data_IF_581193447075
#
_entry.id   IF_581193447075
#
_cell.length_a   1.000
_cell.length_b   1.000
_cell.length_c   1.000
_cell.angle_alpha   90.00
_cell.angle_beta   90.00
_cell.angle_gamma   90.00
#
_symmetry.space_group_name_H-M   'P 1'
#
loop_
_entity.id
_entity.type
_entity.pdbx_description
1 polymer ?
#
# COMPACT_ATOMS: atom_id res chain seq x y z
N UNK A 1 47.77 0.36 62.20
CA UNK A 1 46.32 1.15 61.43
C UNK A 1 45.05 -0.30 60.91
N UNK A 2 44.63 -0.86 61.49
CA UNK A 2 43.44 -1.99 60.88
C UNK A 2 43.13 -1.91 59.59
N UNK A 3 43.33 -2.46 58.59
CA UNK A 3 42.74 -2.33 57.52
C UNK A 3 40.49 -2.38 57.38
N UNK A 4 40.10 -1.30 56.94
CA UNK A 4 39.03 -2.12 56.52
C UNK A 4 38.45 -3.13 56.12
N UNK A 5 37.36 -4.00 56.72
CA UNK A 5 36.93 -5.17 56.38
C UNK A 5 35.92 -4.68 54.88
N UNK A 6 35.73 -5.94 54.08
CA UNK A 6 34.86 -5.62 52.69
C UNK A 6 33.65 -5.68 53.62
N UNK A 7 32.37 -4.58 52.99
CA UNK A 7 31.24 -5.02 53.49
C UNK A 7 30.17 -5.75 52.84
N UNK A 8 30.29 -7.00 52.80
CA UNK A 8 28.93 -7.93 52.30
C UNK A 8 27.83 -7.40 52.17
N UNK A 9 27.71 -6.74 51.09
CA UNK A 9 25.87 -6.49 50.53
C UNK A 9 25.34 -8.24 50.50
N UNK A 10 24.35 -8.13 51.38
CA UNK A 10 23.90 -8.96 51.51
C UNK A 10 22.46 -8.85 50.97
N UNK A 11 22.27 -10.25 50.22
CA UNK A 11 20.86 -10.01 49.10
C UNK A 11 19.51 -9.50 50.23
N UNK A 12 19.81 -9.84 50.89
CA UNK A 12 18.75 -9.81 51.84
C UNK A 12 18.08 -8.37 52.08
N UNK A 13 18.78 -7.31 52.55
CA UNK A 13 19.04 -6.14 52.23
C UNK A 13 18.50 -5.04 50.95
N UNK A 14 19.11 -5.71 49.97
CA UNK A 14 18.69 -5.25 48.87
C UNK A 14 17.27 -5.41 48.34
N UNK A 15 16.78 -6.51 48.59
CA UNK A 15 15.29 -6.88 48.26
C UNK A 15 14.55 -6.26 49.53
N UNK A 16 15.06 -6.02 50.40
CA UNK A 16 14.43 -5.06 51.92
C UNK A 16 13.82 -3.70 51.40
N UNK A 17 15.01 -3.14 50.52
CA UNK A 17 15.31 -1.85 50.05
C UNK A 17 14.74 -1.80 48.78
N UNK A 18 14.36 -2.87 47.97
CA UNK A 18 13.23 -2.56 46.83
C UNK A 18 12.08 -2.72 46.99
N UNK A 19 11.24 -3.58 48.14
CA UNK A 19 10.36 -3.73 48.58
C UNK A 19 9.49 -2.20 49.10
N UNK A 20 10.25 -1.09 49.65
CA UNK A 20 9.91 0.00 50.46
C UNK A 20 10.35 0.96 48.66
N UNK A 21 10.54 0.86 47.93
CA UNK A 21 10.65 1.75 46.74
C UNK A 21 9.13 1.90 45.86
N UNK A 22 8.53 2.82 46.19
CA UNK A 22 7.43 3.52 45.70
C UNK A 22 7.88 3.99 44.53
N UNK A 23 9.00 4.65 44.24
CA UNK A 23 9.13 4.37 42.09
C UNK A 23 8.73 3.44 41.69
N UNK A 24 9.36 2.08 41.75
CA UNK A 24 9.03 0.93 41.63
C UNK A 24 7.46 0.58 41.41
N UNK A 25 6.80 0.77 42.40
CA UNK A 25 4.95 0.65 41.91
C UNK A 25 4.96 1.38 41.13
N UNK A 26 5.10 2.49 40.38
CA UNK A 26 4.71 3.38 39.60
C UNK A 26 4.90 3.03 38.29
N UNK A 27 5.99 2.44 37.99
CA UNK A 27 6.59 1.65 36.82
C UNK A 27 5.80 0.35 36.46
N UNK A 28 5.27 -0.13 37.37
CA UNK A 28 4.56 -1.46 37.56
C UNK A 28 3.72 -1.44 36.58
N UNK A 29 2.90 -0.56 37.81
CA UNK A 29 1.32 0.61 37.35
C UNK A 29 1.75 0.93 35.52
N UNK A 30 2.50 1.16 35.20
CA UNK A 30 2.42 1.63 33.80
C UNK A 30 2.97 0.43 33.11
N UNK A 31 3.74 -0.26 33.04
CA UNK A 31 3.88 -1.41 32.84
C UNK A 31 3.08 -2.28 32.31
N UNK A 32 1.83 -2.41 33.01
CA UNK A 32 0.52 -3.11 32.70
C UNK A 32 -0.86 -2.42 31.99
N UNK A 33 -0.46 -1.36 31.85
CA UNK A 33 -1.28 -0.05 31.24
C UNK A 33 -0.65 0.06 29.64
N UNK A 34 0.67 -0.14 29.59
CA UNK A 34 1.36 0.32 28.46
C UNK A 34 1.52 -0.38 27.17
N UNK A 35 1.15 -1.84 27.53
CA UNK A 35 0.46 -2.48 26.14
C UNK A 35 -0.41 -2.42 25.04
N UNK A 36 -1.64 -2.13 26.34
CA UNK A 36 -3.27 -1.72 25.56
C UNK A 36 -2.82 -0.78 25.16
N UNK A 37 -2.45 0.98 25.49
CA UNK A 37 -2.00 1.95 25.14
C UNK A 37 -1.26 2.13 23.18
N UNK A 38 -0.22 1.24 23.51
CA UNK A 38 0.57 1.16 22.26
C UNK A 38 0.16 0.10 21.54
N UNK A 39 -0.88 -0.53 21.71
CA UNK A 39 -1.82 -1.38 21.23
C UNK A 39 -2.70 -0.51 19.76
N UNK A 40 -3.18 0.28 20.71
CA UNK A 40 -4.11 1.40 20.12
C UNK A 40 -3.33 2.18 19.55
N UNK A 41 -2.38 2.76 20.12
CA UNK A 41 -1.67 3.39 18.99
C UNK A 41 -1.16 3.43 17.91
N UNK A 42 -0.83 2.13 17.77
CA UNK A 42 -0.31 1.33 16.47
C UNK A 42 -1.44 1.23 15.19
N UNK A 43 -2.44 0.54 16.13
CA UNK A 43 -3.68 0.58 15.40
C UNK A 43 -4.46 1.73 14.73
N UNK A 44 -3.86 2.52 15.29
CA UNK A 44 -4.25 4.47 14.83
C UNK A 44 -3.49 4.56 13.32
N UNK A 45 -2.29 4.63 13.73
CA UNK A 45 -1.02 4.54 13.29
C UNK A 45 -1.00 4.23 11.89
N UNK A 46 -1.64 2.53 11.93
CA UNK A 46 -2.03 1.63 10.58
C UNK A 46 -2.97 1.96 9.68
N UNK A 47 -3.76 2.53 10.86
CA UNK A 47 -5.13 3.27 9.89
C UNK A 47 -5.04 4.24 9.06
N UNK A 48 -3.74 5.28 10.21
CA UNK A 48 -3.97 6.46 9.06
C UNK A 48 -2.84 6.21 7.87
N UNK A 49 -1.60 4.89 8.10
CA UNK A 49 -0.95 5.18 6.56
C UNK A 49 -2.09 4.38 5.56
N UNK A 50 -2.73 3.48 5.92
CA UNK A 50 -3.73 3.02 5.44
C UNK A 50 -4.64 3.78 4.46
N UNK A 51 -5.28 4.36 5.15
CA UNK A 51 -5.80 5.62 4.14
C UNK A 51 -5.10 6.47 3.02
N UNK A 52 -4.06 7.30 3.90
CA UNK A 52 -3.20 8.09 3.18
C UNK A 52 -2.40 7.41 2.12
N UNK A 53 -1.92 5.67 1.89
CA UNK A 53 -1.56 5.10 1.23
C UNK A 53 -2.68 4.79 -0.17
N UNK A 54 -3.87 4.81 0.19
CA UNK A 54 -5.05 5.00 -0.42
C UNK A 54 -5.19 5.87 -1.13
N UNK A 55 -5.50 7.27 -0.45
CA UNK A 55 -4.84 8.33 -1.17
C UNK A 55 -4.15 8.53 -2.50
N UNK A 56 -2.81 8.20 -2.12
CA UNK A 56 -2.12 7.56 -2.80
C UNK A 56 -1.98 7.18 -4.62
N UNK A 57 -2.25 6.10 -3.87
CA UNK A 57 -2.92 5.06 -5.26
C UNK A 57 -3.70 5.51 -5.98
N UNK A 58 -4.84 6.20 -5.57
CA UNK A 58 -6.04 6.92 -6.31
C UNK A 58 -4.84 8.01 -6.95
N UNK A 59 -4.36 8.73 -6.72
CA UNK A 59 -3.96 10.15 -7.26
C UNK A 59 -2.20 9.60 -8.38
N UNK A 60 -2.11 8.44 -8.39
CA UNK A 60 -0.91 7.48 -9.12
C UNK A 60 -2.03 7.27 -10.51
N UNK A 61 -3.36 6.58 -9.86
CA UNK A 61 -4.61 5.87 -10.92
C UNK A 61 -4.86 7.08 -11.99
N UNK A 62 -5.05 7.90 -11.05
CA UNK A 62 -5.01 9.30 -12.21
C UNK A 62 -4.33 10.21 -12.99
N UNK A 63 -2.89 9.91 -12.64
CA UNK A 63 -1.98 10.48 -13.11
C UNK A 63 -1.45 9.66 -14.50
N UNK A 64 -1.65 8.25 -13.99
CA UNK A 64 -1.42 7.26 -14.48
C UNK A 64 -2.42 7.37 -16.04
N UNK A 65 -3.82 7.42 -16.01
CA UNK A 65 -4.84 6.69 -16.54
C UNK A 65 -4.53 8.22 -17.58
N UNK A 66 -3.99 9.76 -17.59
CA UNK A 66 -3.88 10.49 -18.57
C UNK A 66 -2.95 10.31 -19.41
N UNK A 67 -1.78 9.31 -19.31
CA UNK A 67 -1.15 8.82 -20.43
C UNK A 67 -2.16 7.71 -21.18
N UNK A 68 -2.97 6.97 -20.99
CA UNK A 68 -3.77 6.51 -21.68
C UNK A 68 -5.05 7.41 -22.53
N UNK A 69 -5.62 8.87 -21.65
CA UNK A 69 -6.27 9.41 -21.98
C UNK A 69 -6.21 9.97 -23.74
N UNK A 70 -4.48 10.60 -23.09
CA UNK A 70 -4.07 11.50 -24.47
C UNK A 70 -3.33 10.59 -25.49
N UNK A 71 -3.67 9.44 -25.39
CA UNK A 71 -3.27 8.57 -26.72
C UNK A 71 -1.26 8.35 -26.43
N UNK A 72 -0.73 8.58 -25.03
CA UNK A 72 0.47 8.25 -25.11
C UNK A 72 1.07 6.86 -24.53
N UNK A 73 -0.25 6.07 -24.12
CA UNK A 73 -0.02 5.30 -23.89
C UNK A 73 -0.55 3.55 -25.43
N UNK A 74 -0.69 4.60 -26.31
CA UNK A 74 -1.17 4.29 -27.29
C UNK A 74 -0.29 4.29 -28.70
N UNK A 75 0.18 3.38 -29.59
CA UNK A 75 0.86 3.63 -30.54
C UNK A 75 0.49 4.67 -31.96
N UNK A 76 -0.88 5.13 -31.67
CA UNK A 76 -1.58 6.03 -32.38
C UNK A 76 -1.12 7.00 -32.33
N UNK A 77 -0.53 7.76 -32.96
CA UNK A 77 0.36 9.11 -32.70
C UNK A 77 1.70 9.43 -33.15
N UNK A 78 2.45 8.24 -33.13
CA UNK A 78 4.10 8.44 -33.19
C UNK A 78 4.88 8.54 -31.99
N UNK A 79 4.12 8.89 -30.86
CA UNK A 79 4.64 8.84 -29.49
C UNK A 79 4.38 8.03 -28.78
N UNK A 80 5.02 7.13 -27.99
CA UNK A 80 4.82 5.90 -27.02
C UNK A 80 5.05 6.52 -25.88
N UNK A 81 5.76 7.64 -25.46
CA UNK A 81 6.48 8.08 -24.31
C UNK A 81 6.03 7.82 -23.05
N UNK A 82 5.63 7.14 -22.68
CA UNK A 82 5.25 6.29 -21.22
C UNK A 82 5.18 5.21 -20.98
N UNK A 83 5.47 4.36 -22.17
CA UNK A 83 5.91 2.75 -22.38
C UNK A 83 6.88 2.42 -22.80
N UNK A 84 7.77 3.92 -23.38
CA UNK A 84 9.31 3.27 -23.83
C UNK A 84 10.19 2.85 -23.28
N UNK A 85 10.26 1.06 -23.23
CA UNK A 85 11.50 0.33 -23.03
C UNK A 85 12.59 0.69 -23.38
N UNK A 86 12.87 1.41 -24.78
CA UNK A 86 13.86 1.54 -25.52
C UNK A 86 13.75 2.99 -26.23
N UNK A 87 14.84 3.33 -26.36
CA UNK A 87 15.36 4.78 -26.97
C UNK A 87 14.76 4.28 -28.50
N UNK A 88 14.37 5.63 -29.48
CA UNK A 88 13.15 4.95 -30.67
C UNK A 88 12.47 4.24 -30.67
N UNK A 89 11.79 3.38 -30.15
CA UNK A 89 10.74 2.62 -30.26
C UNK A 89 9.75 3.01 -30.10
N UNK A 90 8.84 3.47 -31.25
CA UNK A 90 6.92 3.45 -31.09
C UNK A 90 6.06 2.08 -30.96
N UNK A 91 6.19 1.36 -30.09
CA UNK A 91 5.53 0.40 -29.43
C UNK A 91 4.49 0.41 -28.71
N UNK A 92 3.01 0.30 -29.01
CA UNK A 92 1.85 0.31 -27.74
C UNK A 92 2.32 -0.01 -26.69
N UNK A 93 1.92 0.19 -25.63
CA UNK A 93 1.96 -0.18 -23.98
C UNK A 93 1.59 -1.68 -23.82
N UNK A 94 1.98 -2.68 -23.35
CA UNK A 94 1.48 -3.77 -22.90
C UNK A 94 1.07 -3.54 -21.56
N UNK A 95 0.44 -4.66 -20.44
CA UNK A 95 0.36 -4.73 -19.26
C UNK A 95 1.44 -4.43 -18.41
N UNK A 96 2.31 -5.00 -18.80
CA UNK A 96 3.80 -5.11 -18.09
C UNK A 96 4.90 -3.89 -17.66
N UNK A 97 5.27 -2.84 -19.30
CA UNK A 97 5.35 -1.90 -19.57
C UNK A 97 4.28 -0.62 -18.74
N UNK A 98 3.11 -0.86 -19.00
CA UNK A 98 2.82 0.14 -18.52
C UNK A 98 2.30 -0.24 -16.75
N UNK A 99 2.47 -1.38 -16.28
CA UNK A 99 2.98 -1.48 -14.77
C UNK A 99 4.04 -0.59 -14.67
N UNK A 100 5.02 -0.74 -15.17
CA UNK A 100 6.35 -0.22 -15.29
C UNK A 100 6.40 1.36 -14.76
N UNK A 101 6.11 1.62 -16.22
CA UNK A 101 5.76 3.17 -15.80
C UNK A 101 4.52 3.62 -14.90
N UNK A 102 3.95 3.02 -14.09
CA UNK A 102 2.84 3.25 -13.17
C UNK A 102 3.74 3.00 -11.93
N UNK A 103 4.72 2.18 -11.42
CA UNK A 103 5.78 1.98 -10.53
C UNK A 103 6.42 3.08 -10.82
N UNK A 104 6.82 3.62 -11.72
CA UNK A 104 7.78 4.96 -11.56
C UNK A 104 7.45 6.14 -10.97
N UNK A 105 6.12 6.26 -10.86
CA UNK A 105 5.38 7.13 -10.12
C UNK A 105 5.10 6.93 -9.01
N UNK A 106 5.18 5.75 -8.42
CA UNK A 106 5.08 5.31 -6.98
C UNK A 106 5.81 5.77 -5.86
N UNK A 107 5.89 6.56 -4.95
CA UNK A 107 6.83 6.55 -3.92
C UNK A 107 7.24 5.30 -3.38
N UNK A 108 8.53 5.34 -2.73
CA UNK A 108 8.85 3.54 -1.99
C UNK A 108 8.54 3.21 -0.85
N UNK A 109 7.05 3.81 -0.63
CA UNK A 109 6.11 2.87 0.25
C UNK A 109 5.62 1.90 -0.21
N UNK A 110 4.96 1.56 -1.87
CA UNK A 110 4.96 1.03 -2.10
C UNK A 110 5.83 -0.02 -2.89
N UNK A 111 5.48 -1.61 -2.69
CA UNK A 111 6.02 -2.51 -3.69
C UNK A 111 5.42 -2.89 -5.33
N UNK A 112 5.98 -2.47 -5.95
CA UNK A 112 6.01 -2.77 -7.34
C UNK A 112 4.75 -4.61 -7.71
N UNK A 113 6.04 -5.20 -6.60
CA UNK A 113 5.50 -6.70 -7.21
C UNK A 113 3.80 -7.11 -6.44
N UNK A 114 3.09 -6.10 -6.07
CA UNK A 114 2.13 -6.58 -4.86
C UNK A 114 0.89 -5.30 -5.84
N UNK A 115 1.34 -4.84 -7.12
CA UNK A 115 0.58 -3.90 -7.84
C UNK A 115 -0.07 -4.60 -8.97
N UNK A 116 -1.05 -4.73 -9.35
CA UNK A 116 -1.55 -5.34 -10.28
C UNK A 116 -2.22 -4.26 -11.49
N UNK A 117 -2.72 -4.46 -12.44
CA UNK A 117 -3.53 -3.21 -13.25
C UNK A 117 -3.85 -3.82 -14.23
N UNK A 118 -5.51 -3.25 -14.17
CA UNK A 118 -6.45 -3.88 -15.46
C UNK A 118 -6.76 -2.89 -15.66
N UNK A 119 -6.90 -2.58 -17.44
CA UNK A 119 -7.11 -1.91 -18.11
C UNK A 119 -8.47 -2.56 -19.00
N UNK A 120 -9.52 -1.87 -19.23
CA UNK A 120 -10.24 -2.35 -20.39
C UNK A 120 -10.92 -1.16 -20.72
N UNK A 121 -11.55 -0.95 -22.28
CA UNK A 121 -11.69 -0.03 -23.06
C UNK A 121 -13.17 -0.96 -23.79
N UNK A 122 -14.61 0.43 -23.53
CA UNK A 122 -15.78 0.16 -24.64
C UNK A 122 -15.91 1.16 -25.43
N UNK A 123 -17.09 1.03 -26.10
CA UNK A 123 -17.42 1.89 -27.02
C UNK A 123 -18.33 3.02 -26.69
N UNK A 124 -18.55 2.73 -24.88
CA UNK A 124 -19.19 2.99 -24.37
C UNK A 124 -19.95 2.76 -22.57
N UNK A 125 -20.20 3.73 -21.70
CA UNK A 125 -20.58 3.04 -20.45
C UNK A 125 -21.32 2.04 -20.01
N UNK A 126 -22.67 2.40 -21.16
CA UNK A 126 -23.59 1.66 -20.71
C UNK A 126 -23.02 0.22 -21.39
N UNK A 127 -21.99 -0.13 -22.03
CA UNK A 127 -21.79 -1.53 -22.39
C UNK A 127 -20.93 -1.63 -21.38
N UNK A 128 -20.02 -1.39 -20.10
CA UNK A 128 -18.73 -1.59 -19.55
C UNK A 128 -19.33 -2.72 -18.48
N UNK A 129 -18.46 -3.94 -19.04
CA UNK A 129 -18.47 -4.43 -18.15
C UNK A 129 -16.80 -4.98 -17.15
N UNK A 130 -16.86 -5.20 -15.79
CA UNK A 130 -15.50 -5.03 -15.13
C UNK A 130 -15.83 -6.42 -14.19
N UNK A 131 -14.89 -7.07 -14.97
CA UNK A 131 -14.74 -8.53 -14.26
C UNK A 131 -14.52 -7.96 -12.52
N UNK A 132 -15.31 -9.13 -11.59
CA UNK A 132 -14.81 -8.59 -9.84
C UNK A 132 -13.69 -9.62 -9.65
N UNK A 133 -12.90 -8.92 -9.23
CA UNK A 133 -11.68 -10.02 -9.09
C UNK A 133 -11.68 -10.52 -7.34
N UNK A 134 -12.65 -10.03 -6.96
CA UNK A 134 -12.23 -10.42 -5.32
C UNK A 134 -12.35 -9.51 -4.31
N UNK A 135 -12.19 -9.70 -3.19
CA UNK A 135 -11.96 -8.61 -1.96
C UNK A 135 -10.64 -9.44 -1.22
N UNK A 136 -9.93 -8.65 -0.34
CA UNK A 136 -8.87 -8.96 0.52
C UNK A 136 -8.47 -10.36 0.75
N UNK A 137 -9.56 -11.01 1.14
CA UNK A 137 -9.67 -12.55 1.30
C UNK A 137 -9.17 -13.41 0.08
N UNK A 138 -10.00 -13.32 -1.13
CA UNK A 138 -10.35 -14.37 -2.73
C UNK A 138 -9.60 -13.15 -3.63
N UNK A 139 -8.62 -12.21 -3.65
CA UNK A 139 -8.32 -11.65 -4.40
C UNK A 139 -7.56 -12.61 -5.24
N UNK A 140 -8.04 -12.42 -6.87
CA UNK A 140 -7.31 -13.22 -7.47
C UNK A 140 -7.59 -12.31 -8.84
N UNK A 141 -6.35 -12.03 -9.66
CA UNK A 141 -5.78 -11.41 -10.63
C UNK A 141 -5.59 -12.09 -12.04
N UNK A 142 -6.10 -13.34 -11.76
CA UNK A 142 -5.91 -14.12 -12.98
C UNK A 142 -7.24 -13.59 -13.65
N UNK A 143 -6.88 -13.37 -15.26
CA UNK A 143 -7.57 -12.52 -16.33
C UNK A 143 -7.93 -11.14 -16.29
N UNK A 144 -6.93 -10.40 -15.78
CA UNK A 144 -6.35 -8.87 -15.84
C UNK A 144 -6.34 -8.55 -17.20
N UNK A 145 -6.65 -7.77 -17.80
CA UNK A 145 -6.34 -7.43 -18.91
C UNK A 145 -5.66 -5.99 -19.13
N UNK A 146 -5.20 -5.84 -20.84
CA UNK A 146 -4.76 -4.62 -20.89
C UNK A 146 -5.32 -3.85 -22.41
N UNK A 147 -6.32 -3.36 -22.05
CA UNK A 147 -6.56 -2.77 -23.60
C UNK A 147 -6.75 -1.04 -23.57
N UNK A 148 -5.95 -0.28 -23.95
CA UNK A 148 -5.99 1.46 -23.50
C UNK A 148 -7.22 1.94 -24.35
N UNK A 149 -7.82 0.94 -25.43
CA UNK A 149 -8.49 1.59 -26.40
C UNK A 149 -8.49 2.58 -27.60
N UNK A 150 -9.08 2.90 -28.40
CA UNK A 150 -8.82 3.91 -29.44
C UNK A 150 -9.44 5.00 -29.13
N UNK A 151 -9.07 6.12 -29.62
CA UNK A 151 -9.39 7.66 -29.54
C UNK A 151 -11.16 7.23 -29.22
N UNK A 152 -11.60 8.27 -28.54
CA UNK A 152 -12.86 8.30 -28.52
C UNK A 152 -13.93 6.95 -27.91
N UNK A 153 -13.21 6.51 -27.16
CA UNK A 153 -13.51 4.93 -26.44
C UNK A 153 -13.57 5.18 -25.20
N UNK A 154 -14.43 4.75 -24.25
CA UNK A 154 -14.22 4.73 -23.05
C UNK A 154 -13.26 3.11 -22.36
N UNK A 155 -12.35 4.18 -20.93
CA UNK A 155 -11.49 3.20 -20.81
C UNK A 155 -11.75 3.32 -19.11
N UNK A 156 -11.72 2.26 -18.79
CA UNK A 156 -11.53 2.45 -17.19
C UNK A 156 -10.08 1.65 -17.02
N UNK A 157 -9.66 2.02 -16.04
CA UNK A 157 -8.18 1.63 -15.13
C UNK A 157 -8.13 1.30 -13.93
N UNK A 158 -7.83 0.56 -13.42
CA UNK A 158 -8.08 -0.10 -12.22
C UNK A 158 -6.77 -1.11 -11.62
N UNK A 159 -6.25 -0.01 -10.46
CA UNK A 159 -4.70 -0.54 -10.19
C UNK A 159 -5.56 -1.07 -8.39
N UNK A 160 -4.67 -2.23 -8.94
CA UNK A 160 -5.22 -3.22 -7.37
C UNK A 160 -3.80 -3.09 -6.54
N UNK A 161 -3.60 -3.07 -5.35
CA UNK A 161 -2.72 -3.65 -4.76
C UNK A 161 -3.17 -3.89 -3.46
N UNK A 162 -1.92 -4.89 -2.86
CA UNK A 162 -1.95 -5.81 -1.94
C UNK A 162 -0.74 -5.03 -0.33
N UNK A 163 -2.16 -4.36 0.36
CA UNK A 163 -1.04 -3.61 1.27
C UNK A 163 -0.84 -4.35 2.85
N UNK A 164 0.00 -4.60 2.89
CA UNK A 164 0.66 -5.75 4.45
C UNK A 164 0.31 -4.89 5.75
N UNK A 165 -0.56 -5.38 6.43
CA UNK A 165 -0.67 -5.36 8.07
C UNK A 165 0.19 -5.53 8.75
N UNK A 166 0.65 -5.12 9.55
CA UNK A 166 1.66 -5.09 10.56
C UNK A 166 1.30 -5.59 11.70
N UNK A 167 0.65 -4.49 12.96
CA UNK A 167 -0.41 -4.62 13.60
C UNK A 167 -1.36 -5.78 14.31
N UNK A 168 -1.72 -6.47 13.19
CA UNK A 168 -2.62 -7.98 12.90
C UNK A 168 -2.16 -8.84 14.39
N UNK A 169 -1.34 -8.79 14.83
CA UNK A 169 -0.99 -9.80 15.95
C UNK A 169 -0.95 -9.44 17.64
N UNK A 170 -1.80 -8.14 17.41
CA UNK A 170 -2.49 -7.59 18.88
C UNK A 170 -4.14 -7.56 18.62
N UNK A 171 -4.99 -8.33 17.45
CA UNK A 171 -5.78 -8.84 17.04
C UNK A 171 -6.91 -7.29 17.01
N UNK A 172 -6.41 -6.33 15.94
CA UNK A 172 -6.65 -5.69 15.35
C UNK A 172 -6.32 -6.19 13.96
N UNK A 173 -7.70 -6.77 12.94
CA UNK A 173 -7.27 -7.08 11.58
C UNK A 173 -8.21 -6.41 10.87
N UNK A 174 -7.43 -4.84 10.01
CA UNK A 174 -8.40 -4.35 9.32
C UNK A 174 -8.64 -5.00 7.84
N UNK A 175 -8.48 -6.18 7.56
CA UNK A 175 -7.86 -7.10 6.29
C UNK A 175 -8.02 -8.49 6.49
N UNK A 176 -7.38 -9.09 5.65
CA UNK A 176 -7.70 -10.42 5.39
C UNK A 176 -5.94 -11.50 5.42
N UNK A 177 -5.85 -12.23 5.98
CA UNK A 177 -4.82 -12.67 6.08
C UNK A 177 -3.44 -11.13 6.22
N UNK A 178 -3.83 -10.68 7.42
CA UNK A 178 -2.66 -9.41 7.32
C UNK A 178 -2.72 -8.84 6.18
N UNK A 179 -2.97 -8.89 5.03
CA UNK A 179 -3.35 -8.02 3.78
C UNK A 179 -4.67 -7.35 3.89
N UNK A 180 -4.81 -6.11 3.07
CA UNK A 180 -6.27 -5.61 2.51
C UNK A 180 -5.42 -5.11 1.04
N UNK A 181 -6.50 -5.44 0.08
CA UNK A 181 -6.13 -4.59 -1.29
C UNK A 181 -7.60 -3.49 -1.49
N UNK A 182 -6.30 -2.87 -1.59
CA UNK A 182 -6.48 -1.38 -2.08
C UNK A 182 -7.00 -1.32 -3.48
N UNK A 183 -7.88 -0.85 -4.13
CA UNK A 183 -8.39 -0.29 -5.63
C UNK A 183 -8.72 0.70 -5.67
N UNK A 184 -7.76 1.55 -7.06
CA UNK A 184 -8.18 2.82 -7.47
C UNK A 184 -8.44 2.72 -8.70
N UNK A 185 -9.51 3.04 -8.92
CA UNK A 185 -10.31 3.24 -10.41
C UNK A 185 -10.63 4.47 -10.86
N UNK A 186 -10.41 4.37 -12.44
CA UNK A 186 -10.25 5.60 -12.98
C UNK A 186 -10.91 5.40 -14.23
N UNK A 187 -12.35 6.18 -14.66
CA UNK A 187 -13.17 5.89 -15.73
C UNK A 187 -13.18 7.08 -16.85
N UNK A 188 -12.32 7.04 -17.70
CA UNK A 188 -12.30 8.33 -18.83
C UNK A 188 -13.07 7.55 -19.88
N UNK A 189 -13.34 8.80 -20.68
CA UNK A 189 -13.19 8.93 -22.42
C UNK A 189 -11.85 9.72 -22.98
N UNK A 190 -11.01 8.65 -24.38
CA UNK A 190 -9.91 9.01 -24.86
C UNK A 190 -9.81 10.12 -25.50
N UNK A 191 -9.14 11.16 -25.85
CA UNK A 191 -9.59 12.37 -26.50
C UNK A 191 -8.94 11.61 -28.39
N UNK A 192 -10.01 12.55 -28.80
CA UNK A 192 -9.04 13.08 -30.28
C UNK A 192 -7.77 12.83 -30.25
N UNK A 193 -6.88 11.97 -30.79
CA UNK A 193 -5.28 11.82 -31.02
C UNK A 193 -5.11 11.71 -32.67
#
# INVERSE_FOLDING_TARGET
>A
MPSPAPTRFTLRKALLRFRGNRRGSAAVEFALVAPMFFALLFAILETALMFFSSQVLETIAQDSARAILTGQAQAQGGSVAACQSAPNTVAACDQTTFKTFVCSKIPALFDCSKLYVDVVSTSSFGTLSLTNFGNSCTFNPSGMQYSAGSSGQVVVVRLFYQWPLIVTGLGYNAGCSNKRLMVATVAFKNEPF
#
